data_IF_999563196895
#
_entry.id   IF_999563196895
#
_cell.length_a   1.000
_cell.length_b   1.000
_cell.length_c   1.000
_cell.angle_alpha   90.00
_cell.angle_beta   90.00
_cell.angle_gamma   90.00
#
_symmetry.space_group_name_H-M   'P 1'
#
loop_
_entity.id
_entity.type
_entity.pdbx_description
1 polymer ?
#
# COMPACT_ATOMS: atom_id res chain seq x y z
N UNK A 1 -17.62 -13.65 -27.77
CA UNK A 1 -16.46 -14.03 -26.49
C UNK A 1 -16.94 -12.88 -25.38
N UNK A 2 -16.26 -13.51 -23.91
CA UNK A 2 -16.67 -12.80 -23.22
C UNK A 2 -15.65 -11.39 -23.12
N UNK A 3 -15.97 -10.06 -23.35
CA UNK A 3 -14.68 -9.33 -22.72
C UNK A 3 -13.43 -9.54 -21.84
N UNK A 4 -12.58 -9.44 -21.78
CA UNK A 4 -11.65 -9.70 -20.51
C UNK A 4 -11.95 -8.18 -19.55
N UNK A 5 -12.09 -8.46 -18.33
CA UNK A 5 -12.57 -7.40 -17.38
C UNK A 5 -11.07 -7.23 -16.57
N UNK A 6 -10.76 -5.66 -16.68
CA UNK A 6 -9.38 -5.17 -16.25
C UNK A 6 -9.49 -4.39 -15.04
N UNK A 7 -8.77 -4.08 -13.78
CA UNK A 7 -8.67 -3.43 -12.86
C UNK A 7 -7.61 -2.90 -12.61
N UNK A 8 -7.03 -1.58 -11.99
CA UNK A 8 -5.89 -1.40 -11.39
C UNK A 8 -5.70 -1.60 -10.24
N UNK A 9 -4.43 -1.96 -9.78
CA UNK A 9 -4.07 -2.45 -8.19
C UNK A 9 -3.04 -1.46 -7.81
N UNK A 10 -3.24 -0.30 -7.44
CA UNK A 10 -2.86 0.76 -6.70
C UNK A 10 -1.73 0.40 -5.59
N UNK A 11 -0.45 0.68 -5.69
CA UNK A 11 0.19 1.08 -4.86
C UNK A 11 -0.21 1.79 -3.40
N UNK A 12 -0.33 1.49 -2.34
CA UNK A 12 -1.01 1.65 -0.77
C UNK A 12 0.35 2.03 -0.54
N UNK A 13 0.19 3.63 0.11
CA UNK A 13 1.63 4.46 0.86
C UNK A 13 0.38 4.54 2.02
N UNK A 14 1.75 4.56 3.33
CA UNK A 14 1.47 4.69 4.51
C UNK A 14 2.28 5.93 4.75
N UNK A 15 1.11 7.06 4.52
CA UNK A 15 1.72 8.52 5.20
C UNK A 15 2.16 8.46 6.42
N UNK A 16 1.77 8.19 7.50
CA UNK A 16 1.90 7.66 9.00
C UNK A 16 1.79 6.28 9.17
N UNK A 17 2.57 5.77 10.61
CA UNK A 17 2.10 4.78 11.13
C UNK A 17 2.65 4.86 12.47
N UNK A 18 1.54 4.56 13.38
CA UNK A 18 2.31 4.85 14.58
C UNK A 18 1.55 3.36 14.91
N UNK A 19 2.91 2.52 15.69
CA UNK A 19 2.47 1.50 16.33
C UNK A 19 2.17 1.54 18.19
N UNK A 20 0.78 1.51 18.83
CA UNK A 20 -0.04 1.44 19.75
C UNK A 20 0.29 0.89 20.70
N UNK A 21 0.73 -0.17 20.82
CA UNK A 21 0.66 -1.67 21.55
C UNK A 21 1.17 -2.86 20.93
N UNK A 22 1.47 -3.85 21.38
CA UNK A 22 1.45 -5.45 21.27
C UNK A 22 0.24 -5.74 21.76
N UNK A 23 -0.65 -6.71 20.90
CA UNK A 23 -2.03 -7.41 21.97
C UNK A 23 -1.32 -8.82 22.46
N UNK A 24 -2.30 -9.43 22.95
CA UNK A 24 -1.69 -10.35 23.26
C UNK A 24 -1.78 -12.06 22.61
N UNK A 25 -2.21 -11.33 21.22
CA UNK A 25 -2.11 -12.93 20.16
C UNK A 25 -0.93 -12.17 19.44
N UNK A 26 -0.10 -11.46 19.47
CA UNK A 26 1.54 -10.97 18.91
C UNK A 26 1.44 -9.99 18.39
N UNK A 27 -0.15 -9.72 17.50
CA UNK A 27 -0.17 -8.83 16.89
C UNK A 27 0.16 -7.42 17.40
N UNK A 28 0.60 -6.59 16.51
CA UNK A 28 0.20 -4.75 16.89
C UNK A 28 -0.83 -3.89 16.13
N UNK A 29 -1.21 -3.03 17.76
CA UNK A 29 -2.56 -2.02 17.37
C UNK A 29 -1.79 -1.12 16.56
N UNK A 30 -2.11 -0.38 15.33
CA UNK A 30 -1.29 0.25 14.59
C UNK A 30 -2.65 1.06 14.17
N UNK A 31 -1.98 2.67 14.27
CA UNK A 31 -3.03 3.61 13.34
C UNK A 31 -1.74 4.18 11.90
N UNK A 32 -2.85 4.69 10.78
CA UNK A 32 -1.73 4.53 9.97
C UNK A 32 -2.95 5.69 8.55
N UNK A 33 -2.08 6.46 8.29
CA UNK A 33 -2.96 7.53 7.55
C UNK A 33 -2.78 6.78 6.05
N UNK A 34 -3.42 5.94 5.62
CA UNK A 34 -3.01 5.46 4.45
C UNK A 34 -3.44 6.61 2.73
N UNK A 35 -3.22 6.69 1.85
CA UNK A 35 -3.21 6.73 0.26
C UNK A 35 -3.10 5.91 -0.78
N UNK A 36 -3.12 6.11 -1.65
CA UNK A 36 -3.03 5.40 -2.84
C UNK A 36 -2.37 6.31 -3.95
N UNK A 37 -1.67 5.62 -4.64
CA UNK A 37 -0.67 6.28 -5.77
C UNK A 37 -1.13 5.77 -7.04
N UNK A 38 -0.65 6.49 -8.19
CA UNK A 38 -1.87 6.33 -9.75
C UNK A 38 -0.74 5.43 -10.37
N UNK A 39 0.35 4.78 -9.79
CA UNK A 39 1.50 3.56 -10.24
C UNK A 39 0.78 2.78 -9.47
N UNK A 40 0.88 1.07 -10.16
CA UNK A 40 0.16 0.03 -9.67
C UNK A 40 0.30 -1.03 -10.61
N UNK A 41 -0.09 -2.18 -9.96
CA UNK A 41 -0.01 -3.20 -10.84
C UNK A 41 -1.12 -3.27 -11.94
N UNK A 42 -1.39 -4.38 -12.74
CA UNK A 42 -2.63 -4.18 -13.62
C UNK A 42 -3.09 -5.55 -13.24
N UNK A 43 -4.37 -6.03 -13.25
CA UNK A 43 -5.08 -7.12 -13.53
C UNK A 43 -6.07 -7.32 -14.26
N UNK A 44 -6.15 -8.39 -15.25
CA UNK A 44 -7.00 -8.77 -16.08
C UNK A 44 -7.77 -10.20 -15.58
N UNK A 45 -9.01 -10.26 -15.81
CA UNK A 45 -10.15 -11.45 -15.53
C UNK A 45 -10.89 -11.74 -17.36
N UNK A 46 -10.26 -13.14 -17.71
CA UNK A 46 -11.12 -13.56 -18.21
C UNK A 46 -12.13 -14.28 -17.91
N UNK A 47 -13.58 -14.39 -17.81
CA UNK A 47 -14.63 -15.07 -16.57
C UNK A 47 -14.46 -16.43 -17.60
N UNK A 48 -14.64 -17.81 -16.45
CA UNK A 48 -14.89 -18.80 -17.12
C UNK A 48 -14.63 -19.80 -15.69
N UNK A 49 -15.07 -20.79 -15.91
CA UNK A 49 -15.02 -21.84 -15.06
C UNK A 49 -13.74 -22.35 -13.82
N UNK A 50 -12.68 -22.01 -14.66
CA UNK A 50 -11.30 -22.67 -14.06
C UNK A 50 -10.63 -21.63 -14.02
N UNK A 51 -10.14 -21.66 -12.43
CA UNK A 51 -9.29 -20.29 -11.78
C UNK A 51 -8.27 -21.18 -11.89
N UNK A 52 -7.14 -19.89 -13.05
CA UNK A 52 -5.90 -19.86 -13.17
C UNK A 52 -5.64 -18.43 -12.78
N UNK A 53 -4.20 -18.46 -12.54
CA UNK A 53 -3.22 -16.81 -12.50
C UNK A 53 -2.20 -17.38 -13.10
N UNK A 54 -1.86 -16.27 -14.41
CA UNK A 54 -0.22 -16.01 -15.06
C UNK A 54 -0.04 -14.61 -14.86
N UNK A 55 1.50 -14.55 -14.25
CA UNK A 55 2.28 -13.89 -13.88
C UNK A 55 2.83 -12.89 -14.93
N UNK A 56 3.02 -11.78 -14.88
CA UNK A 56 4.18 -11.24 -16.20
C UNK A 56 4.26 -9.91 -15.49
N UNK A 57 5.87 -9.33 -16.23
CA UNK A 57 6.22 -7.83 -15.74
C UNK A 57 7.21 -7.67 -14.81
N UNK A 58 8.07 -6.92 -14.47
CA UNK A 58 9.77 -6.82 -13.74
C UNK A 58 9.48 -7.76 -12.33
N UNK A 59 8.02 -7.65 -11.65
CA UNK A 59 8.54 -7.95 -10.54
C UNK A 59 7.67 -9.58 -10.13
N UNK A 60 7.36 -10.04 -11.54
CA UNK A 60 6.84 -12.04 -12.26
C UNK A 60 7.74 -12.14 -11.15
N UNK A 61 8.99 -12.49 -11.26
CA UNK A 61 10.03 -13.69 -10.42
C UNK A 61 9.92 -13.65 -8.80
N UNK A 62 9.18 -12.36 -8.45
CA UNK A 62 9.45 -12.19 -7.02
C UNK A 62 7.80 -13.00 -6.25
N UNK A 63 7.09 -13.11 -7.42
CA UNK A 63 5.73 -13.64 -6.99
C UNK A 63 5.66 -14.93 -5.57
N UNK A 64 6.54 -15.83 -5.94
CA UNK A 64 6.48 -17.26 -5.40
C UNK A 64 5.32 -18.07 -6.01
N UNK A 65 4.77 -18.84 -5.38
CA UNK A 65 4.10 -20.06 -6.32
C UNK A 65 2.17 -19.76 -6.45
N UNK A 66 2.08 -20.30 -7.83
CA UNK A 66 0.47 -19.13 -7.89
C UNK A 66 -0.05 -19.50 -6.15
N UNK A 67 -0.23 -21.07 -5.67
CA UNK A 67 -0.86 -21.35 -5.06
C UNK A 67 -0.75 -20.56 -3.60
N UNK A 68 0.20 -19.67 -3.59
CA UNK A 68 0.74 -19.07 -2.60
C UNK A 68 0.04 -17.65 -2.80
N UNK A 69 -0.03 -17.09 -3.94
CA UNK A 69 -0.34 -15.83 -4.52
C UNK A 69 -2.04 -15.22 -3.65
N UNK A 70 -1.72 -13.64 -3.06
CA UNK A 70 -3.29 -13.56 -2.72
C UNK A 70 -4.06 -13.36 -3.71
N UNK A 71 -3.58 -13.22 -4.88
CA UNK A 71 -5.22 -13.35 -5.91
C UNK A 71 -5.78 -14.63 -6.08
N UNK A 72 -4.66 -15.83 -5.84
CA UNK A 72 -5.79 -16.90 -5.96
C UNK A 72 -6.33 -17.25 -4.66
N UNK A 73 -5.79 -16.59 -3.61
CA UNK A 73 -6.41 -16.53 -2.26
C UNK A 73 -7.18 -16.04 -2.12
N UNK A 74 -7.43 -14.53 -2.59
CA UNK A 74 -8.86 -13.85 -2.43
C UNK A 74 -9.87 -14.64 -3.20
N UNK A 75 -9.75 -14.91 -4.38
CA UNK A 75 -10.79 -15.72 -4.99
C UNK A 75 -11.46 -16.50 -4.84
N UNK A 76 -10.62 -17.86 -4.10
CA UNK A 76 -10.95 -19.12 -3.17
C UNK A 76 -11.85 -18.82 -2.03
N UNK A 77 -11.53 -17.50 -1.42
CA UNK A 77 -12.18 -17.29 -0.22
C UNK A 77 -13.36 -16.71 -0.56
N UNK A 78 -13.45 -16.09 -1.75
CA UNK A 78 -14.86 -15.68 -2.16
C UNK A 78 -15.83 -16.72 -2.52
N UNK A 79 -15.24 -17.61 -3.24
CA UNK A 79 -15.79 -18.43 -4.06
C UNK A 79 -16.42 -19.44 -2.87
N UNK A 80 -15.96 -19.76 -1.62
CA UNK A 80 -16.17 -20.27 -0.21
C UNK A 80 -17.64 -19.56 -0.11
N UNK A 81 -18.04 -18.36 -0.29
CA UNK A 81 -19.42 -17.25 0.15
C UNK A 81 -19.84 -17.01 -0.97
N UNK A 82 -19.62 -17.07 -2.46
CA UNK A 82 -21.00 -16.94 -3.58
C UNK A 82 -20.68 -18.31 -4.03
N UNK A 83 -21.79 -19.09 -4.10
CA UNK A 83 -22.11 -20.22 -4.22
C UNK A 83 -21.95 -19.92 -6.41
N UNK A 84 -21.90 -20.76 -6.99
CA UNK A 84 -21.21 -20.84 -8.80
C UNK A 84 -20.71 -19.76 -8.87
N UNK A 85 -20.06 -19.03 -7.93
CA UNK A 85 -18.91 -18.13 -8.32
C UNK A 85 -18.08 -18.51 -9.51
N UNK A 86 -18.31 -17.28 -10.72
CA UNK A 86 -17.86 -17.53 -12.07
C UNK A 86 -16.22 -17.10 -11.54
N UNK A 87 -15.02 -18.01 -12.02
CA UNK A 87 -14.12 -17.52 -11.18
C UNK A 87 -13.41 -16.81 -12.70
N UNK A 88 -12.29 -18.29 -13.87
CA UNK A 88 -11.78 -17.67 -14.47
C UNK A 88 -10.38 -17.68 -14.53
N UNK A 89 -9.54 -17.10 -15.57
CA UNK A 89 -8.24 -16.87 -15.93
C UNK A 89 -8.28 -15.24 -15.65
N UNK A 90 -7.20 -15.30 -14.77
CA UNK A 90 -6.52 -14.09 -14.38
C UNK A 90 -5.06 -14.20 -14.95
N UNK A 91 -4.84 -12.86 -15.33
CA UNK A 91 -3.47 -12.27 -15.60
C UNK A 91 -3.23 -10.99 -14.66
N UNK A 92 -2.06 -11.27 -14.21
CA UNK A 92 -0.94 -10.32 -13.31
C UNK A 92 -0.06 -9.78 -14.35
N UNK A 93 0.05 -7.92 -14.21
CA UNK A 93 1.24 -7.38 -15.24
C UNK A 93 1.83 -6.97 -13.48
N UNK A 94 2.68 -7.45 -12.70
CA UNK A 94 3.25 -6.96 -12.21
C UNK A 94 5.01 -6.09 -11.73
N UNK A 95 3.88 -4.41 -11.65
CA UNK A 95 5.00 -3.57 -11.88
C UNK A 95 5.56 -2.88 -10.79
N UNK A 96 5.04 -3.00 -9.62
CA UNK A 96 5.11 -2.77 -7.89
C UNK A 96 6.15 -3.95 -7.56
N UNK A 97 7.53 -3.41 -6.83
CA UNK A 97 8.15 -4.17 -6.05
C UNK A 97 7.46 -5.39 -5.60
N UNK A 98 7.43 -6.26 -4.93
CA UNK A 98 7.12 -7.75 -4.02
C UNK A 98 7.87 -7.38 -2.75
N UNK A 99 7.23 -7.36 -1.60
CA UNK A 99 7.30 -7.03 -0.12
C UNK A 99 7.87 -5.80 0.39
N UNK A 100 7.12 -4.95 -0.10
CA UNK A 100 8.43 -3.21 -0.82
C UNK A 100 7.36 -2.61 0.20
N UNK A 101 6.41 -2.68 1.32
CA UNK A 101 5.45 -1.66 2.25
C UNK A 101 4.46 -0.99 1.70
N UNK A 102 4.41 -1.57 -0.13
CA UNK A 102 3.51 -0.89 -0.42
C UNK A 102 2.03 -1.67 -0.89
N UNK A 103 1.57 -3.01 0.22
CA UNK A 103 0.86 -3.29 -0.39
C UNK A 103 0.43 -4.01 -1.40
N UNK A 104 1.50 -4.00 -2.19
CA UNK A 104 1.35 -4.27 -3.75
C UNK A 104 0.41 -5.82 -4.07
N UNK A 105 0.96 -6.97 -3.36
CA UNK A 105 -0.32 -8.02 -3.30
C UNK A 105 -1.24 -8.13 -3.21
N UNK A 106 -1.84 -7.28 -1.37
CA UNK A 106 -3.17 -6.73 -1.13
C UNK A 106 -4.08 -6.14 -2.13
N UNK A 107 -3.05 -5.10 -2.82
CA UNK A 107 -3.84 -4.37 -4.14
C UNK A 107 -4.09 -5.68 -4.75
N UNK A 108 -3.18 -6.40 -5.52
CA UNK A 108 -3.58 -7.01 -6.55
C UNK A 108 -4.80 -8.10 -6.26
N UNK A 109 -4.61 -8.90 -4.67
CA UNK A 109 -6.05 -9.51 -4.14
C UNK A 109 -7.09 -8.67 -4.18
N UNK A 110 -7.28 -7.29 -4.09
CA UNK A 110 -8.67 -6.40 -3.99
C UNK A 110 -9.05 -5.75 -5.58
N UNK A 111 -7.91 -6.61 -6.30
CA UNK A 111 -8.26 -5.99 -7.94
C UNK A 111 -8.79 -7.11 -8.04
N UNK A 112 -8.60 -8.46 -7.73
CA UNK A 112 -9.31 -9.93 -7.85
C UNK A 112 -10.74 -10.06 -7.67
N UNK A 113 -10.51 -9.16 -6.34
CA UNK A 113 -12.04 -9.01 -5.72
C UNK A 113 -13.21 -8.45 -6.52
N UNK A 114 -12.51 -7.17 -6.85
CA UNK A 114 -13.26 -6.08 -7.76
C UNK A 114 -14.03 -7.32 -8.87
N UNK A 115 -13.07 -7.82 -9.89
CA UNK A 115 -12.84 -8.35 -11.14
C UNK A 115 -14.02 -9.08 -10.52
N UNK A 116 -13.94 -10.28 -10.10
CA UNK A 116 -15.12 -11.57 -9.27
C UNK A 116 -16.05 -10.81 -9.16
N UNK A 117 -16.40 -9.51 -8.56
CA UNK A 117 -17.85 -8.70 -8.31
C UNK A 117 -18.29 -8.05 -9.68
N UNK A 118 -17.90 -7.90 -10.29
CA UNK A 118 -18.02 -7.64 -11.58
C UNK A 118 -18.33 -8.62 -12.38
N UNK A 119 -17.64 -9.88 -12.47
CA UNK A 119 -18.62 -10.82 -13.06
C UNK A 119 -19.34 -11.47 -12.89
N UNK A 120 -19.75 -11.33 -11.41
CA UNK A 120 -20.83 -12.04 -11.07
C UNK A 120 -21.76 -11.18 -10.19
N UNK A 121 -21.83 -10.14 -10.99
CA UNK A 121 -22.59 -9.16 -10.40
C UNK A 121 -23.27 -8.95 -9.28
N UNK A 122 -22.28 -8.86 -8.08
CA UNK A 122 -21.91 -8.46 -7.38
C UNK A 122 -22.01 -7.02 -6.69
N UNK A 123 -22.70 -6.29 -5.95
CA UNK A 123 -22.27 -4.88 -5.73
C UNK A 123 -20.91 -4.81 -4.91
N UNK A 124 -20.22 -3.59 -5.27
CA UNK A 124 -19.73 -3.07 -4.76
C UNK A 124 -19.17 -3.53 -3.24
N UNK A 125 -20.02 -2.86 -2.32
CA UNK A 125 -20.51 -2.83 -1.51
C UNK A 125 -20.44 -4.63 -0.48
N UNK A 126 -20.76 -5.36 -1.35
CA UNK A 126 -21.29 -6.57 -0.76
C UNK A 126 -20.19 -7.28 -0.10
N UNK A 127 -21.04 -7.74 1.34
CA UNK A 127 -20.43 -8.00 2.63
C UNK A 127 -19.14 -9.30 2.38
N UNK A 128 -20.05 -10.04 1.32
CA UNK A 128 -18.80 -11.23 1.32
C UNK A 128 -17.58 -10.78 0.83
N UNK A 129 -17.54 -9.68 0.15
CA UNK A 129 -16.09 -9.26 -0.71
C UNK A 129 -15.17 -9.16 0.40
N UNK A 130 -15.51 -8.52 1.56
CA UNK A 130 -15.17 -7.50 2.63
C UNK A 130 -14.67 -8.76 3.82
N UNK A 131 -15.37 -9.63 3.62
CA UNK A 131 -15.06 -10.88 4.32
C UNK A 131 -14.14 -12.09 3.45
N UNK A 132 -14.04 -11.78 2.30
CA UNK A 132 -12.78 -12.59 1.64
C UNK A 132 -11.49 -11.82 1.76
N UNK A 133 -11.92 -10.16 1.59
CA UNK A 133 -10.70 -9.27 1.82
C UNK A 133 -9.78 -9.90 3.04
N UNK A 134 -10.48 -10.14 4.38
CA UNK A 134 -10.10 -9.83 5.61
C UNK A 134 -9.43 -11.53 5.97
N UNK A 135 -10.13 -12.52 5.18
CA UNK A 135 -9.21 -13.90 5.13
C UNK A 135 -8.14 -13.96 4.73
N UNK A 136 -8.02 -13.02 3.91
CA UNK A 136 -6.88 -12.81 2.52
C UNK A 136 -5.49 -12.20 3.13
N UNK A 137 -5.78 -11.43 4.18
CA UNK A 137 -4.90 -10.33 4.37
C UNK A 137 -5.47 -8.66 5.11
N UNK A 138 -4.50 -8.72 5.87
CA UNK A 138 -4.75 -7.02 6.47
C UNK A 138 -4.94 -5.88 5.72
N UNK A 139 -4.17 -6.13 5.05
CA UNK A 139 -3.98 -4.60 4.02
C UNK A 139 -5.12 -4.70 2.83
N UNK A 140 -5.74 -6.03 2.67
CA UNK A 140 -6.72 -6.29 1.33
C UNK A 140 -7.70 -5.53 1.38
N UNK A 141 -8.71 -5.27 2.74
CA UNK A 141 -9.84 -4.60 2.95
C UNK A 141 -9.51 -2.98 2.42
N UNK A 142 -8.77 -2.44 2.91
CA UNK A 142 -8.41 -0.81 2.29
C UNK A 142 -8.36 -0.52 1.19
N UNK A 143 -7.79 -2.09 0.34
CA UNK A 143 -7.54 -1.82 -0.77
C UNK A 143 -8.87 -2.11 -1.97
N UNK A 144 -9.75 -2.64 -1.51
CA UNK A 144 -11.37 -2.90 -2.35
C UNK A 144 -11.67 -1.89 -2.48
N UNK A 145 -11.41 -0.22 -1.46
CA UNK A 145 -11.87 0.43 -2.25
C UNK A 145 -10.61 1.59 -2.16
N UNK A 146 -9.76 2.29 -2.85
CA UNK A 146 -8.72 2.41 -2.49
C UNK A 146 -8.48 4.09 -2.35
N UNK A 147 -8.86 4.70 -1.55
CA UNK A 147 -9.38 5.94 -1.18
C UNK A 147 -8.65 6.02 0.03
N UNK A 148 -8.35 7.47 0.20
CA UNK A 148 -7.52 8.08 1.65
C UNK A 148 -8.32 7.54 2.73
N UNK A 149 -7.66 6.68 3.65
CA UNK A 149 -8.42 6.70 4.95
C UNK A 149 -7.33 6.29 5.87
N UNK A 150 -7.93 6.04 7.31
CA UNK A 150 -7.37 5.83 8.50
C UNK A 150 -7.84 4.68 8.70
N UNK A 151 -6.35 3.67 9.37
CA UNK A 151 -6.44 2.37 9.34
C UNK A 151 -5.90 2.06 10.94
N UNK A 152 -6.81 1.16 11.52
CA UNK A 152 -6.58 1.19 12.75
C UNK A 152 -6.73 -0.70 12.82
N UNK A 153 -5.93 -1.20 14.34
CA UNK A 153 -6.15 -2.21 14.91
C UNK A 153 -5.31 -2.98 14.21
N UNK A 154 -5.16 -4.01 13.46
CA UNK A 154 -4.21 -4.28 13.32
C UNK A 154 -4.10 -3.88 11.35
N UNK A 155 -5.19 -3.34 10.92
CA UNK A 155 -5.33 -2.90 9.80
C UNK A 155 -6.43 -2.71 9.20
N UNK A 156 -7.09 -4.20 9.65
CA UNK A 156 -8.84 -3.72 9.52
C UNK A 156 -9.98 -3.25 10.07
N UNK A 157 -9.68 -2.02 10.85
CA UNK A 157 -10.68 -1.06 11.36
C UNK A 157 -10.76 -0.04 10.30
N UNK A 158 -10.97 0.47 9.36
CA UNK A 158 -11.00 1.61 8.42
C UNK A 158 -12.27 2.45 8.73
N UNK A 159 -11.33 4.23 8.40
CA UNK A 159 -12.73 4.89 8.58
C UNK A 159 -13.56 5.31 7.36
N UNK A 160 -13.95 6.17 7.33
CA UNK A 160 -15.02 6.64 6.15
C UNK A 160 -13.59 7.17 5.00
N UNK A 161 -13.43 7.52 3.64
CA UNK A 161 -13.40 8.20 3.25
C UNK A 161 -12.88 9.16 3.44
N UNK A 162 -11.35 9.93 3.00
CA UNK A 162 -10.92 11.22 3.39
C UNK A 162 -10.98 11.82 2.21
N UNK A 163 -11.65 13.24 1.81
CA UNK A 163 -11.44 13.78 0.37
C UNK A 163 -10.05 14.60 0.82
N UNK A 164 -9.14 13.93 0.95
CA UNK A 164 -7.48 14.89 0.88
C UNK A 164 -7.07 15.09 -0.20
N UNK A 165 -6.06 16.82 -0.59
CA UNK A 165 -5.22 16.78 -1.58
C UNK A 165 -4.41 16.06 -2.15
N UNK A 166 -3.96 15.75 -2.89
CA UNK A 166 -2.98 15.12 -4.34
C UNK A 166 -1.96 15.52 -3.71
N UNK A 167 -0.88 14.76 -3.56
CA UNK A 167 0.30 15.31 -3.49
C UNK A 167 1.01 14.68 -4.74
N UNK A 168 1.81 15.66 -5.33
CA UNK A 168 3.21 14.96 -5.67
C UNK A 168 4.33 14.08 -5.25
N UNK A 169 4.70 12.72 -5.24
CA UNK A 169 5.44 12.16 -4.90
C UNK A 169 6.84 11.19 -5.59
N UNK A 170 7.27 11.03 -5.33
CA UNK A 170 8.29 10.12 -5.81
C UNK A 170 8.50 8.79 -4.74
N UNK A 171 8.18 7.39 -5.22
CA UNK A 171 8.45 6.29 -4.55
C UNK A 171 9.75 5.71 -4.89
N UNK A 172 10.53 5.16 -3.86
CA UNK A 172 12.06 4.81 -4.40
C UNK A 172 12.14 3.45 -3.43
N UNK A 173 12.17 2.42 -4.20
CA UNK A 173 12.79 1.25 -3.30
C UNK A 173 14.39 0.67 -4.10
N UNK A 174 14.99 0.36 -2.89
CA UNK A 174 16.75 -0.17 -3.36
C UNK A 174 16.39 -1.27 -3.53
N UNK A 175 15.58 -2.20 -3.90
CA UNK A 175 15.45 -3.50 -4.18
C UNK A 175 15.86 -4.58 -3.39
N UNK A 176 15.55 -4.57 -1.98
CA UNK A 176 16.09 -5.29 -0.98
C UNK A 176 14.29 -5.72 -0.51
N UNK A 177 14.22 -7.04 0.02
CA UNK A 177 13.10 -7.50 0.84
C UNK A 177 13.10 -6.99 2.77
N UNK A 178 12.32 -6.39 3.21
CA UNK A 178 12.37 -6.58 4.83
C UNK A 178 11.12 -7.61 4.97
N UNK A 179 11.65 -8.31 6.31
CA UNK A 179 10.38 -8.86 6.52
C UNK A 179 9.60 -8.85 7.30
N UNK A 180 8.29 -7.94 7.30
CA UNK A 180 7.66 -6.95 7.94
C UNK A 180 7.94 -7.53 9.43
N UNK A 181 7.26 -8.89 9.59
CA UNK A 181 7.24 -9.87 11.13
C UNK A 181 8.84 -9.03 11.82
N UNK A 182 10.30 -9.24 11.21
CA UNK A 182 10.97 -8.77 11.96
C UNK A 182 11.10 -7.53 12.16
N UNK A 183 10.81 -6.50 11.26
CA UNK A 183 10.58 -5.07 11.72
C UNK A 183 9.88 -4.82 12.66
N UNK A 184 8.59 -5.20 13.12
CA UNK A 184 7.60 -5.67 13.87
C UNK A 184 8.15 -5.64 15.72
N UNK A 185 8.82 -6.75 15.02
CA UNK A 185 9.84 -7.21 16.47
C UNK A 185 10.80 -6.45 17.44
N UNK A 186 11.27 -5.95 16.08
CA UNK A 186 12.77 -4.63 16.39
C UNK A 186 12.13 -3.56 16.99
N UNK A 187 10.72 -2.97 16.54
CA UNK A 187 9.78 -2.14 17.53
C UNK A 187 9.92 -1.81 18.87
N UNK A 188 10.26 -1.06 19.68
CA UNK A 188 9.93 -0.68 21.25
C UNK A 188 9.45 0.82 21.32
N UNK A 189 8.54 0.50 22.41
CA UNK A 189 7.70 1.92 22.54
C UNK A 189 8.61 2.72 23.32
N UNK A 190 8.20 4.31 22.40
CA UNK A 190 9.09 5.10 23.39
C UNK A 190 9.01 5.46 24.42
N UNK A 191 10.26 6.07 25.44
CA UNK A 191 10.26 6.60 26.56
C UNK A 191 9.19 7.53 26.99
N UNK A 192 8.90 8.64 25.77
CA UNK A 192 8.36 9.79 25.46
C UNK A 192 7.97 9.65 24.15
N UNK A 193 6.47 8.54 24.00
CA UNK A 193 5.65 8.99 23.18
C UNK A 193 4.87 10.09 22.84
N UNK A 194 5.57 10.83 21.42
CA UNK A 194 4.48 11.90 20.83
C UNK A 194 3.37 11.91 21.09
N UNK A 195 2.71 12.50 21.71
CA UNK A 195 0.67 12.44 21.43
C UNK A 195 0.24 12.00 19.95
N UNK A 196 -0.72 10.70 20.48
CA UNK A 196 -0.71 9.76 19.56
C UNK A 196 -1.66 10.98 18.49
N UNK A 197 -1.67 11.24 17.33
CA UNK A 197 -2.29 11.84 16.64
C UNK A 197 -3.20 10.70 15.91
N UNK A 198 -4.51 10.94 15.68
CA UNK A 198 -5.45 9.86 15.53
C UNK A 198 -6.61 9.77 16.62
N UNK A 199 -7.14 10.09 17.64
CA UNK A 199 -8.39 10.01 17.95
C UNK A 199 -9.12 10.38 17.73
N UNK A 200 -10.29 10.23 17.53
CA UNK A 200 -11.35 11.54 16.91
C UNK A 200 -11.50 12.54 16.63
N UNK A 201 -10.46 13.11 17.50
CA UNK A 201 -10.00 14.84 17.11
C UNK A 201 -9.15 14.62 15.75
N UNK A 202 -8.20 13.79 15.43
CA UNK A 202 -7.57 13.84 14.22
C UNK A 202 -8.03 13.36 12.80
N UNK A 203 -9.46 12.68 13.02
CA UNK A 203 -10.05 12.61 11.33
C UNK A 203 -11.50 13.40 11.51
N UNK A 204 -11.20 14.45 12.69
CA UNK A 204 -12.19 15.74 12.14
C UNK A 204 -10.98 16.47 11.96
N UNK A 205 -9.64 16.96 12.25
CA UNK A 205 -8.25 18.03 11.08
C UNK A 205 -8.42 17.33 10.41
N UNK A 206 -8.18 15.93 9.67
CA UNK A 206 -8.00 15.49 8.70
C UNK A 206 -9.07 15.57 7.73
N UNK A 207 -10.24 15.97 7.98
CA UNK A 207 -11.73 15.71 7.12
C UNK A 207 -11.50 17.53 6.67
N UNK A 208 -10.92 18.33 7.31
CA UNK A 208 -10.76 20.00 7.27
C UNK A 208 -9.97 20.47 6.40
N UNK A 209 -8.61 19.82 6.20
CA UNK A 209 -7.59 20.37 5.47
C UNK A 209 -7.86 20.24 4.44
N UNK A 210 -7.95 21.76 3.34
CA UNK A 210 -8.35 22.16 2.42
C UNK A 210 -7.38 22.21 1.19
N UNK A 211 -6.05 21.80 1.58
CA UNK A 211 -5.01 22.18 0.49
C UNK A 211 -3.64 21.42 1.01
N UNK A 212 -3.09 21.18 0.34
CA UNK A 212 -1.46 20.08 -0.06
C UNK A 212 -0.42 20.86 0.74
N UNK A 213 -0.28 22.47 1.50
CA UNK A 213 0.17 23.07 2.41
C UNK A 213 -0.15 22.24 4.02
N UNK A 214 -1.49 22.43 4.01
CA UNK A 214 -1.41 22.13 5.60
C UNK A 214 -1.67 21.20 5.71
N UNK A 215 -1.70 20.13 4.62
CA UNK A 215 -1.72 18.58 5.00
C UNK A 215 0.15 17.92 5.25
N UNK A 216 0.58 19.22 4.59
CA UNK A 216 2.12 18.73 4.91
C UNK A 216 2.96 19.21 5.89
N UNK A 217 1.82 20.51 6.25
CA UNK A 217 2.14 21.01 7.53
C UNK A 217 2.29 20.10 8.85
N UNK A 218 1.11 19.35 8.26
CA UNK A 218 0.25 18.10 9.41
C UNK A 218 1.23 16.93 9.41
N UNK A 219 1.31 16.50 8.19
CA UNK A 219 2.55 15.52 8.34
C UNK A 219 4.31 15.43 8.78
N UNK A 220 4.44 16.72 8.85
CA UNK A 220 5.72 17.02 9.75
C UNK A 220 5.42 16.88 10.92
N UNK A 221 4.78 16.82 11.65
CA UNK A 221 4.45 16.74 13.00
C UNK A 221 4.56 14.83 13.34
N UNK A 222 4.00 14.04 12.12
CA UNK A 222 3.55 12.67 12.13
C UNK A 222 5.21 11.65 11.86
N UNK A 223 4.95 10.65 12.29
CA UNK A 223 6.05 9.40 11.89
C UNK A 223 5.24 8.26 11.40
N UNK A 224 6.87 7.43 10.97
CA UNK A 224 6.66 6.28 10.65
C UNK A 224 7.10 5.06 11.80
N UNK A 225 6.85 4.93 12.59
CA UNK A 225 7.61 4.14 13.90
C UNK A 225 7.67 2.90 13.83
N UNK A 226 8.07 2.29 12.70
CA UNK A 226 8.28 1.23 12.14
C UNK A 226 9.87 1.58 11.19
N UNK A 227 9.80 2.86 11.05
CA UNK A 227 11.42 3.19 10.01
C UNK A 227 13.02 2.85 10.77
N UNK A 228 12.66 3.12 11.91
CA UNK A 228 14.19 3.10 12.81
C UNK A 228 14.26 1.83 12.74
N UNK A 229 13.55 0.83 13.59
CA UNK A 229 13.62 -0.53 12.96
C UNK A 229 14.28 -1.27 11.95
N UNK A 230 13.31 -0.57 10.70
CA UNK A 230 13.30 -1.27 9.32
C UNK A 230 14.83 -0.96 8.97
N UNK A 231 15.78 0.26 9.09
CA UNK A 231 16.68 1.06 8.73
C UNK A 231 18.01 -0.15 10.09
N UNK A 232 17.34 -0.32 10.94
CA UNK A 232 18.44 -0.74 11.77
C UNK A 232 18.87 -2.68 10.76
N UNK A 233 17.63 -3.08 10.50
CA UNK A 233 17.59 -4.08 9.99
C UNK A 233 18.18 -4.62 8.36
N UNK A 234 17.94 -3.39 7.50
CA UNK A 234 17.84 -2.97 6.42
C UNK A 234 19.08 -1.67 6.05
N UNK A 235 20.38 -1.08 6.11
CA UNK A 235 20.48 0.30 6.22
C UNK A 235 20.35 0.78 5.02
N UNK A 236 20.34 -0.31 3.77
CA UNK A 236 19.94 0.17 2.62
C UNK A 236 18.70 1.59 2.55
N UNK A 237 17.72 1.61 3.76
CA UNK A 237 16.63 2.46 3.45
C UNK A 237 17.32 3.75 3.87
N UNK A 238 18.05 3.62 4.79
CA UNK A 238 19.03 4.79 4.99
C UNK A 238 19.25 5.42 3.92
N UNK A 239 20.41 5.33 3.03
CA UNK A 239 20.62 5.47 2.02
C UNK A 239 19.30 6.11 1.11
N UNK A 240 18.39 5.50 0.58
CA UNK A 240 17.20 6.41 0.49
C UNK A 240 16.97 7.17 0.83
N UNK A 241 16.46 7.21 2.29
CA UNK A 241 15.93 8.42 3.08
C UNK A 241 16.79 9.45 2.81
N UNK A 242 18.05 9.66 2.86
CA UNK A 242 19.25 10.60 2.89
C UNK A 242 19.13 11.34 1.58
N UNK A 243 19.03 10.18 0.35
CA UNK A 243 19.06 10.63 -1.02
C UNK A 243 17.88 11.40 -1.19
N UNK A 244 16.70 10.70 -0.69
CA UNK A 244 15.72 11.37 -0.82
C UNK A 244 15.50 12.97 -0.03
N UNK A 245 15.81 12.86 1.20
CA UNK A 245 15.99 14.48 1.79
C UNK A 245 16.88 15.35 1.20
N UNK A 246 17.81 15.01 0.42
CA UNK A 246 18.94 15.54 -0.40
C UNK A 246 18.45 15.90 -1.23
N UNK A 247 17.46 15.62 -2.67
CA UNK A 247 16.94 16.00 -3.57
C UNK A 247 15.79 17.46 -3.50
N UNK A 248 16.71 18.60 -4.33
CA UNK A 248 16.05 19.67 -4.67
C UNK A 248 14.56 19.97 -4.44
N UNK A 249 13.89 20.24 -3.81
CA UNK A 249 12.73 20.64 -3.62
C UNK A 249 11.91 19.87 -2.90
N UNK A 250 12.68 18.97 -2.16
CA UNK A 250 11.68 17.76 -1.27
C UNK A 250 11.56 18.22 0.12
N UNK A 251 9.95 18.36 0.29
CA UNK A 251 9.70 18.86 1.47
C UNK A 251 9.19 17.59 2.48
N UNK A 252 8.90 16.61 2.30
CA UNK A 252 8.81 15.51 3.40
C UNK A 252 9.35 13.70 2.75
N UNK A 253 10.49 13.36 3.81
CA UNK A 253 10.57 11.68 3.39
C UNK A 253 10.11 10.94 4.39
N UNK A 254 10.16 9.85 3.97
CA UNK A 254 9.46 8.68 4.98
C UNK A 254 9.86 7.39 4.16
N UNK A 255 9.66 6.43 5.30
CA UNK A 255 9.15 5.18 4.60
C UNK A 255 7.24 4.92 4.68
N UNK A 256 7.44 3.75 4.05
CA UNK A 256 6.10 3.64 3.41
C UNK A 256 6.12 2.51 4.32
N UNK A 257 4.47 1.95 5.55
CA UNK A 257 4.66 0.94 5.86
C UNK A 257 5.58 0.12 6.85
N UNK A 258 6.06 -0.84 6.80
CA UNK A 258 7.25 -1.36 6.79
C UNK A 258 8.46 -1.72 6.08
N UNK A 259 8.60 -0.78 4.93
CA UNK A 259 10.03 -1.00 4.15
C UNK A 259 9.87 -1.59 3.22
N UNK A 260 10.61 -2.13 2.03
CA UNK A 260 11.85 -0.77 2.25
C UNK A 260 11.48 0.39 1.56
N UNK A 261 10.25 0.47 0.75
CA UNK A 261 9.96 1.53 0.19
C UNK A 261 9.65 2.93 0.82
N UNK A 262 10.35 3.76 0.51
CA UNK A 262 10.43 5.34 0.69
C UNK A 262 9.55 6.00 -0.16
N UNK A 263 8.96 7.08 0.12
CA UNK A 263 8.13 8.41 -0.69
C UNK A 263 9.04 9.65 -0.16
N UNK A 264 8.94 10.61 -0.98
CA UNK A 264 9.54 11.43 -1.03
C UNK A 264 8.19 12.57 -1.59
N UNK A 265 7.96 13.45 -0.92
CA UNK A 265 6.60 14.56 -1.61
C UNK A 265 7.37 15.70 -1.83
N UNK A 266 6.76 16.40 -2.77
CA UNK A 266 7.15 17.85 -3.39
C UNK A 266 6.37 18.47 -3.69
N UNK A 267 6.61 20.15 -4.15
CA UNK A 267 5.48 21.19 -4.37
C UNK A 267 4.81 21.24 -6.03
N UNK A 268 5.29 20.37 -6.66
CA UNK A 268 4.94 20.26 -8.17
C UNK A 268 5.43 18.79 -8.88
N UNK A 269 5.20 18.17 -9.94
CA UNK A 269 5.42 17.47 -10.83
C UNK A 269 6.82 17.73 -11.59
N UNK A 270 7.16 19.04 -12.04
CA UNK A 270 8.10 19.18 -12.20
C UNK A 270 9.17 18.98 -11.21
N UNK A 271 9.12 19.02 -10.16
CA UNK A 271 10.59 19.28 -8.60
C UNK A 271 10.56 17.63 -9.01
N UNK A 272 9.57 16.93 -8.63
CA UNK A 272 9.34 15.60 -8.69
C UNK A 272 10.15 14.72 -9.88
N UNK A 273 9.81 15.14 -11.30
CA UNK A 273 10.58 15.09 -12.55
C UNK A 273 12.28 14.76 -12.17
N UNK A 274 12.49 16.13 -11.92
CA UNK A 274 13.74 16.92 -12.21
C UNK A 274 14.71 15.35 -10.59
N UNK A 275 14.25 15.33 -9.96
CA UNK A 275 14.45 14.23 -8.30
C UNK A 275 14.21 12.76 -9.06
N UNK A 276 13.45 12.25 -9.71
CA UNK A 276 13.54 10.98 -9.96
C UNK A 276 14.44 10.71 -11.21
N UNK A 277 15.27 12.04 -12.10
CA UNK A 277 15.61 11.76 -12.94
C UNK A 277 17.10 11.72 -12.83
N UNK A 278 17.47 12.89 -11.66
CA UNK A 278 18.90 13.04 -11.06
C UNK A 278 18.99 11.79 -10.17
N UNK A 279 18.27 10.94 -9.07
CA UNK A 279 18.41 9.81 -8.53
C UNK A 279 18.10 8.05 -9.54
N UNK A 280 17.72 8.37 -10.71
CA UNK A 280 18.08 7.24 -11.61
C UNK A 280 19.45 7.19 -12.17
N UNK A 281 19.94 8.57 -12.05
CA UNK A 281 21.38 8.41 -12.70
C UNK A 281 22.52 8.16 -11.72
N UNK A 282 22.21 8.28 -10.25
CA UNK A 282 22.86 7.85 -9.70
C UNK A 282 22.61 7.16 -9.04
N UNK A 283 21.63 5.86 -8.47
CA UNK A 283 21.37 4.83 -8.02
C UNK A 283 20.33 3.62 -9.31
N UNK A 284 20.50 3.64 -10.57
CA UNK A 284 20.51 2.70 -11.44
C UNK A 284 20.07 1.18 -10.88
N UNK A 285 20.05 0.97 -10.18
CA UNK A 285 19.07 -0.34 -9.45
C UNK A 285 18.41 0.03 -8.70
N UNK A 286 17.88 1.37 -8.34
CA UNK A 286 16.68 1.54 -6.97
C UNK A 286 15.42 1.38 -8.36
N UNK A 287 14.25 1.28 -7.92
CA UNK A 287 13.22 1.72 -8.50
C UNK A 287 12.69 2.28 -8.08
N UNK A 288 12.39 3.31 -8.77
CA UNK A 288 12.04 4.90 -8.58
C UNK A 288 10.65 5.04 -9.63
N UNK A 289 9.25 5.58 -8.84
CA UNK A 289 8.21 5.84 -9.34
C UNK A 289 7.69 6.92 -9.29
N UNK A 290 8.06 7.74 -10.51
CA UNK A 290 6.77 9.28 -9.83
C UNK A 290 5.64 9.08 -9.98
N UNK A 291 4.46 9.57 -9.09
CA UNK A 291 3.21 9.20 -8.95
C UNK A 291 3.02 10.36 -8.13
N UNK A 292 1.44 10.62 -8.47
CA UNK A 292 0.56 11.51 -7.59
C UNK A 292 0.03 10.89 -6.57
N UNK A 293 -0.60 11.04 -5.36
CA UNK A 293 -0.69 10.28 -4.07
C UNK A 293 -2.03 10.91 -3.61
N UNK A 294 -3.13 10.00 -3.43
CA UNK A 294 -4.42 10.90 -3.08
C UNK A 294 -5.51 9.47 -2.85
#
# INVERSE_FOLDING_TARGET
MASDLVESAPAKVNLTLRVLGQRADGYHDIQSLVVFADVGDRLSLTPGADLTLSVAGPGAAQTGAETDNLVVKAARALAARVRQLRAGAFRLEKNLPVAAGLGSGSADAAAALRLLARANDLAPDDPRLYEAARLTGADVSVCLDPRPRVMRGIGEILSAPLALPRLSALLVNPGVAVPTKLVFSGWKPSANPAPVSGGANDLAVLARIPNERQLLDWLMGEVNDLEAPAVALEPAIADVLASLHGAAGCRLARMSGSGATCFALFSSVAETATAAKNLRAQFPHWWISETTLG
#
